data_IF_669021788036
#
_entry.id   IF_669021788036
#
_cell.length_a   1.000
_cell.length_b   1.000
_cell.length_c   1.000
_cell.angle_alpha   90.00
_cell.angle_beta   90.00
_cell.angle_gamma   90.00
#
_symmetry.space_group_name_H-M   'P 1'
#
loop_
_entity.id
_entity.type
_entity.pdbx_description
1 polymer ?
#
# COMPACT_ATOMS: atom_id res chain seq x y z
N UNK A 1 19.68 -1.34 14.71
CA UNK A 1 18.99 -0.71 15.77
C UNK A 1 18.17 -0.11 14.60
N UNK A 2 16.79 -0.25 14.72
CA UNK A 2 15.77 0.55 14.05
C UNK A 2 15.39 2.03 14.87
N UNK A 3 14.42 2.87 14.51
CA UNK A 3 14.90 4.07 15.24
C UNK A 3 12.88 4.67 15.18
N UNK A 4 12.28 4.94 16.31
CA UNK A 4 10.86 5.08 16.41
C UNK A 4 10.74 6.11 15.05
N UNK A 5 11.21 7.23 14.03
CA UNK A 5 11.07 7.88 13.48
C UNK A 5 11.11 6.91 12.17
N UNK A 6 12.26 5.76 12.03
CA UNK A 6 12.20 4.50 11.01
C UNK A 6 11.04 3.46 11.02
N UNK A 7 10.21 3.43 12.21
CA UNK A 7 8.63 2.94 12.05
C UNK A 7 7.62 3.86 11.75
N UNK A 8 7.47 5.19 12.77
CA UNK A 8 6.59 5.95 12.12
C UNK A 8 6.54 6.06 10.40
N UNK A 9 7.22 6.36 10.10
CA UNK A 9 7.22 6.59 8.56
C UNK A 9 6.85 5.87 7.85
N UNK A 10 7.33 4.73 7.69
CA UNK A 10 6.50 3.45 6.65
C UNK A 10 5.30 3.32 7.05
N UNK A 11 5.11 3.31 8.44
CA UNK A 11 3.67 3.43 9.05
C UNK A 11 2.44 4.47 8.46
N UNK A 12 3.07 5.97 8.76
CA UNK A 12 2.20 6.62 7.91
C UNK A 12 1.97 6.33 6.25
N UNK A 13 3.20 6.25 5.76
CA UNK A 13 3.22 5.95 4.23
C UNK A 13 1.70 4.38 3.90
N UNK A 14 2.24 3.58 4.40
CA UNK A 14 1.36 2.30 4.63
C UNK A 14 0.12 2.73 4.50
N UNK A 15 -0.36 3.12 6.12
CA UNK A 15 -1.80 3.84 6.09
C UNK A 15 -2.07 4.22 5.26
N UNK A 16 -1.54 4.90 4.60
CA UNK A 16 -2.11 7.09 3.41
C UNK A 16 -2.31 5.80 2.57
N UNK A 17 -1.59 4.83 1.79
CA UNK A 17 -2.08 4.00 0.67
C UNK A 17 -2.96 2.85 0.58
N UNK A 18 -3.29 2.57 2.41
CA UNK A 18 -4.51 1.78 2.27
C UNK A 18 -5.41 2.11 2.39
N UNK A 19 -5.77 3.41 3.21
CA UNK A 19 -6.79 4.32 2.64
C UNK A 19 -7.11 4.79 1.19
N UNK A 20 -6.06 4.99 0.75
CA UNK A 20 -6.15 5.70 -0.68
C UNK A 20 -6.97 4.65 -1.40
N UNK A 21 -6.59 3.31 -1.28
CA UNK A 21 -6.77 2.04 -1.67
C UNK A 21 -8.34 1.73 -1.42
N UNK A 22 -8.68 1.59 -0.18
CA UNK A 22 -10.05 1.37 0.58
C UNK A 22 -11.17 2.27 -0.36
N UNK A 23 -10.99 3.51 -0.29
CA UNK A 23 -11.39 4.58 -0.38
C UNK A 23 -12.22 4.27 -2.05
N UNK A 24 -11.19 4.37 -2.49
CA UNK A 24 -11.22 4.57 -4.13
C UNK A 24 -11.44 2.96 -4.67
N UNK A 25 -11.37 1.77 -4.60
CA UNK A 25 -11.91 0.19 -4.62
C UNK A 25 -13.09 0.26 -4.49
N UNK A 26 -13.85 1.39 -3.64
CA UNK A 26 -15.14 1.12 -2.92
C UNK A 26 -16.17 2.38 -3.96
N UNK A 27 -15.39 3.18 -4.04
CA UNK A 27 -15.97 4.00 -5.25
C UNK A 27 -16.19 3.84 -6.80
N UNK A 28 -15.15 2.72 -6.98
CA UNK A 28 -14.91 1.93 -8.14
C UNK A 28 -15.98 1.22 -8.23
N UNK A 29 -16.25 -0.06 -7.13
CA UNK A 29 -17.58 -0.87 -7.26
C UNK A 29 -18.68 -0.21 -7.40
N UNK A 30 -19.11 0.95 -6.62
CA UNK A 30 -19.94 1.96 -6.38
C UNK A 30 -20.90 2.33 -7.84
N UNK A 31 -19.68 2.41 -8.61
CA UNK A 31 -19.89 2.83 -9.90
C UNK A 31 -19.78 1.94 -11.08
N UNK A 32 -19.88 0.54 -10.44
CA UNK A 32 -19.60 -0.24 -11.65
C UNK A 32 -18.70 -0.92 -12.93
N UNK A 33 -17.56 0.60 -12.03
CA UNK A 33 -16.22 0.03 -12.99
C UNK A 33 -15.91 -1.43 -12.61
N UNK A 34 -15.16 -2.46 -13.58
CA UNK A 34 -14.66 -3.76 -13.79
C UNK A 34 -12.84 -3.39 -13.93
N UNK A 35 -12.37 -2.38 -14.60
CA UNK A 35 -10.97 -2.01 -14.68
C UNK A 35 -10.61 -1.57 -13.51
N UNK A 36 -9.46 -2.27 -12.91
CA UNK A 36 -8.40 -1.77 -11.86
C UNK A 36 -7.68 -0.51 -12.26
N UNK A 37 -6.97 -1.09 -13.81
CA UNK A 37 -5.80 -0.13 -14.79
C UNK A 37 -7.26 0.69 -15.51
N UNK A 38 -8.04 1.62 -15.51
CA UNK A 38 -8.59 2.17 -16.92
C UNK A 38 -7.18 2.60 -17.76
N UNK A 39 -7.48 2.40 -19.46
CA UNK A 39 -6.88 2.99 -20.40
C UNK A 39 -6.75 4.42 -20.24
N UNK A 40 -5.67 5.06 -20.45
CA UNK A 40 -5.36 6.30 -20.60
C UNK A 40 -6.63 7.05 -21.31
N UNK A 41 -7.32 8.42 -20.42
CA UNK A 41 -8.12 9.08 -21.24
C UNK A 41 -7.66 9.92 -22.60
N UNK A 42 -7.51 9.96 -23.63
CA UNK A 42 -7.18 10.80 -25.03
C UNK A 42 -7.65 12.07 -24.31
N UNK A 43 -7.63 13.23 -23.42
CA UNK A 43 -7.97 14.09 -23.13
C UNK A 43 -6.79 14.80 -22.98
N UNK A 44 -6.83 16.27 -23.96
CA UNK A 44 -5.65 17.18 -24.07
C UNK A 44 -5.17 17.79 -22.87
N UNK A 45 -5.04 17.09 -21.46
CA UNK A 45 -4.91 17.24 -20.33
C UNK A 45 -2.88 17.51 -20.14
N UNK A 46 -2.68 18.74 -19.83
CA UNK A 46 -1.26 18.80 -19.61
C UNK A 46 -0.94 17.74 -18.66
N UNK A 47 0.40 17.83 -18.41
CA UNK A 47 1.33 16.95 -17.90
C UNK A 47 1.28 17.03 -16.39
N UNK A 48 0.89 18.39 -15.53
CA UNK A 48 0.21 17.91 -14.50
C UNK A 48 -0.75 17.63 -14.24
N UNK A 49 -1.78 18.15 -14.91
CA UNK A 49 -3.03 16.89 -14.72
C UNK A 49 -3.31 15.91 -14.84
N UNK A 50 -2.42 15.12 -15.86
CA UNK A 50 -2.26 13.97 -16.34
C UNK A 50 -0.52 12.85 -14.48
N UNK A 51 -0.16 13.37 -13.82
CA UNK A 51 0.09 12.84 -13.07
C UNK A 51 -0.72 12.28 -12.10
N UNK A 52 -0.24 10.31 -11.89
CA UNK A 52 -0.95 10.04 -10.83
C UNK A 52 -0.29 9.95 -9.53
N UNK A 53 -1.17 10.19 -8.94
CA UNK A 53 -1.39 10.73 -7.47
C UNK A 53 -0.46 10.13 -6.94
N UNK A 54 -1.21 8.22 -6.89
CA UNK A 54 -0.16 7.53 -6.23
C UNK A 54 0.99 6.90 -6.70
N UNK A 55 1.36 7.61 -7.63
CA UNK A 55 3.01 6.80 -8.42
C UNK A 55 3.66 8.34 -7.85
N UNK A 56 2.95 9.82 -7.99
CA UNK A 56 3.48 10.91 -6.92
C UNK A 56 3.74 10.54 -6.14
N UNK A 57 3.11 9.55 -4.75
CA UNK A 57 2.98 9.62 -3.91
C UNK A 57 4.27 8.38 -2.88
N UNK A 58 4.23 7.90 -3.92
CA UNK A 58 5.47 6.63 -4.11
C UNK A 58 6.35 7.14 -3.96
N UNK A 59 7.12 8.05 -4.90
CA UNK A 59 8.04 8.39 -5.61
C UNK A 59 8.67 9.57 -3.63
N UNK A 60 7.70 10.35 -3.69
CA UNK A 60 8.04 11.65 -2.77
C UNK A 60 8.66 10.66 -1.31
N UNK A 61 7.94 9.37 -0.91
CA UNK A 61 7.91 8.90 0.18
C UNK A 61 8.96 8.01 0.46
N UNK A 62 9.25 7.46 -1.16
CA UNK A 62 10.69 6.32 -1.13
C UNK A 62 11.60 7.51 -1.11
N UNK A 63 11.71 8.51 -2.30
CA UNK A 63 12.48 9.57 -1.92
C UNK A 63 13.17 10.10 -0.37
N UNK A 64 11.75 10.65 -0.20
CA UNK A 64 12.26 11.19 1.19
C UNK A 64 12.34 10.62 2.58
N UNK A 65 12.45 9.19 2.34
CA UNK A 65 13.19 8.25 3.11
C UNK A 65 14.33 7.76 2.79
N UNK A 66 14.57 7.47 1.75
CA UNK A 66 16.18 7.51 1.32
C UNK A 66 16.94 8.47 2.12
N UNK A 67 16.25 9.28 1.40
CA UNK A 67 17.08 10.98 1.92
C UNK A 67 17.38 10.56 3.50
N UNK A 68 16.28 10.40 4.42
CA UNK A 68 16.28 10.77 5.77
C UNK A 68 17.19 8.96 6.03
N UNK A 69 17.14 7.92 5.64
CA UNK A 69 18.31 6.98 6.00
C UNK A 69 19.97 7.18 6.07
N UNK A 70 19.79 7.71 4.84
CA UNK A 70 21.42 8.51 5.23
C UNK A 70 21.63 9.86 5.33
N UNK A 71 21.10 10.54 5.74
CA UNK A 71 21.61 12.14 6.05
C UNK A 71 20.55 12.75 7.49
N UNK A 72 19.54 11.51 8.18
CA UNK A 72 19.13 12.01 9.47
C UNK A 72 19.80 11.17 10.69
N UNK A 73 20.20 12.03 11.53
CA UNK A 73 20.41 13.76 11.73
C UNK A 73 21.09 14.32 11.08
N UNK A 74 20.77 15.75 11.04
CA UNK A 74 21.43 16.55 9.85
C UNK A 74 22.96 16.50 10.20
N UNK A 75 23.66 16.29 9.34
CA UNK A 75 25.39 16.19 9.43
C UNK A 75 25.90 15.03 9.47
N UNK A 76 25.28 13.87 9.50
CA UNK A 76 25.88 12.32 9.67
C UNK A 76 25.75 11.97 7.96
N UNK A 77 26.68 11.49 7.68
CA UNK A 77 26.46 10.45 6.38
C UNK A 77 26.71 9.29 6.28
N UNK A 78 25.88 8.13 5.71
CA UNK A 78 25.46 6.96 5.93
C UNK A 78 25.78 6.21 4.83
N UNK A 79 26.18 6.74 3.62
CA UNK A 79 26.33 6.44 2.07
C UNK A 79 27.71 5.41 1.82
N UNK A 80 28.53 5.54 2.83
CA UNK A 80 29.96 4.46 2.68
C UNK A 80 29.01 3.03 2.68
N UNK A 81 29.66 2.43 1.74
CA UNK A 81 29.89 1.11 1.51
C UNK A 81 31.18 0.65 2.65
N UNK A 82 31.88 1.05 3.20
CA UNK A 82 33.13 0.29 3.42
C UNK A 82 33.77 1.58 3.39
N UNK A 83 34.81 1.35 4.85
CA UNK A 83 36.21 2.46 4.79
C UNK A 83 37.06 2.06 4.63
N UNK A 84 38.00 2.79 3.84
CA UNK A 84 39.69 2.47 3.13
C UNK A 84 40.86 2.05 4.26
N UNK A 85 39.65 2.88 5.31
CA UNK A 85 40.83 3.45 6.75
C UNK A 85 40.69 2.22 7.83
N UNK A 86 39.73 0.92 7.13
CA UNK A 86 39.36 0.25 8.12
C UNK A 86 40.25 -1.15 6.70
N UNK A 87 40.98 -2.39 7.26
CA UNK A 87 41.88 -2.85 6.71
C UNK A 87 40.97 -3.97 6.54
N UNK A 88 39.84 -4.42 6.86
CA UNK A 88 39.27 -5.40 6.74
C UNK A 88 38.10 -5.20 5.93
N UNK A 89 37.98 -3.56 5.03
CA UNK A 89 36.97 -3.64 4.41
C UNK A 89 35.34 -4.09 5.05
N UNK A 90 35.25 -4.30 6.45
CA UNK A 90 33.62 -4.29 6.93
C UNK A 90 32.73 -3.07 6.33
N UNK A 91 31.74 -4.14 5.98
CA UNK A 91 30.80 -3.18 5.48
C UNK A 91 30.32 -2.51 6.67
N UNK A 92 29.30 -1.07 6.34
CA UNK A 92 29.04 -0.14 7.17
C UNK A 92 27.28 0.09 7.06
N UNK A 93 26.72 0.24 8.15
CA UNK A 93 25.65 1.21 8.21
C UNK A 93 24.47 -0.23 7.70
N UNK A 94 24.39 -1.58 7.47
CA UNK A 94 23.77 -2.77 6.70
C UNK A 94 22.65 -2.47 7.09
N UNK A 95 21.59 -1.86 8.00
CA UNK A 95 20.40 -1.72 8.55
C UNK A 95 19.37 -0.72 7.56
N UNK A 96 20.62 0.77 7.27
CA UNK A 96 20.19 1.71 6.78
C UNK A 96 20.05 1.33 5.05
N UNK A 97 20.82 0.97 4.58
CA UNK A 97 20.95 0.06 3.66
C UNK A 97 20.32 -0.67 2.89
N UNK A 98 19.62 -1.76 3.57
CA UNK A 98 18.32 -2.53 3.57
C UNK A 98 17.45 -1.74 3.56
N UNK A 99 16.73 -1.11 4.52
CA UNK A 99 16.17 0.16 4.27
C UNK A 99 16.05 1.62 3.15
N UNK A 100 17.01 1.45 2.91
CA UNK A 100 16.96 2.61 1.67
C UNK A 100 16.82 1.40 0.47
N UNK A 101 17.18 0.77 0.03
CA UNK A 101 16.91 -0.55 -0.66
C UNK A 101 15.34 -0.75 -0.89
N UNK A 102 14.77 -1.07 0.05
CA UNK A 102 13.14 -1.46 0.06
C UNK A 102 12.45 -0.06 0.18
N UNK A 103 12.97 1.04 0.49
CA UNK A 103 12.57 2.71 0.02
C UNK A 103 12.44 3.01 -1.86
N UNK A 104 13.73 2.64 -1.91
CA UNK A 104 14.14 3.12 -3.36
C UNK A 104 13.07 2.08 -4.22
N UNK A 105 13.22 0.78 -4.42
CA UNK A 105 12.22 -0.04 -4.87
C UNK A 105 10.47 0.48 -4.64
N UNK A 106 10.23 1.17 -3.74
CA UNK A 106 9.23 2.08 -3.60
C UNK A 106 9.13 3.15 -4.60
N UNK A 107 9.88 4.18 -4.40
CA UNK A 107 10.42 4.91 -5.45
C UNK A 107 10.49 4.80 -6.82
N UNK A 108 11.29 3.93 -7.31
CA UNK A 108 10.98 3.28 -8.69
C UNK A 108 9.66 3.05 -8.79
N UNK A 109 8.91 2.15 -8.50
CA UNK A 109 7.59 1.67 -8.72
C UNK A 109 6.66 3.33 -8.68
N UNK A 110 7.07 4.33 -7.69
CA UNK A 110 6.43 5.46 -8.17
C UNK A 110 7.01 6.17 -9.42
N UNK A 111 8.00 6.28 -9.96
CA UNK A 111 8.48 6.44 -11.16
C UNK A 111 7.98 5.82 -12.36
N UNK A 112 7.94 4.62 -11.97
CA UNK A 112 7.45 3.83 -13.49
C UNK A 112 5.85 4.24 -13.61
N UNK A 113 4.82 3.94 -12.42
CA UNK A 113 3.23 4.47 -12.34
C UNK A 113 3.67 5.80 -13.29
N UNK A 114 4.59 7.05 -12.86
CA UNK A 114 4.33 7.92 -13.66
C UNK A 114 5.07 8.11 -14.76
N UNK A 115 5.95 6.96 -15.41
CA UNK A 115 6.22 7.16 -16.77
C UNK A 115 4.92 6.46 -17.57
N UNK A 116 4.50 5.27 -16.88
CA UNK A 116 2.86 4.45 -17.49
C UNK A 116 2.00 5.60 -18.35
N UNK A 117 1.70 6.56 -17.26
CA UNK A 117 0.60 7.28 -17.19
C UNK A 117 0.73 8.59 -17.68
N UNK A 118 1.45 9.17 -17.36
CA UNK A 118 1.90 10.64 -17.75
C UNK A 118 2.61 10.96 -19.18
N UNK A 119 3.96 9.65 -18.97
CA UNK A 119 5.29 10.58 -19.91
C UNK A 119 4.53 9.26 -21.18
N UNK A 120 4.21 8.10 -21.46
CA UNK A 120 3.97 6.99 -22.26
C UNK A 120 2.35 7.93 -22.83
N UNK A 121 2.59 7.35 -24.22
CA UNK A 121 1.61 7.43 -24.88
C UNK A 121 0.36 6.60 -24.82
N UNK A 122 0.46 5.48 -24.66
CA UNK A 122 -0.38 4.84 -24.15
C UNK A 122 0.26 4.39 -22.60
N UNK A 123 -1.08 4.10 -21.84
CA UNK A 123 -0.61 3.23 -20.18
C UNK A 123 -0.49 2.04 -20.37
N UNK A 124 0.56 1.88 -19.79
CA UNK A 124 1.10 0.33 -19.53
C UNK A 124 0.99 -0.15 -18.06
N UNK A 125 -0.50 -0.92 -18.14
CA UNK A 125 -0.67 -1.29 -16.57
C UNK A 125 0.26 -2.72 -16.05
N UNK A 126 1.01 -3.49 -16.93
CA UNK A 126 2.06 -4.15 -16.53
C UNK A 126 3.28 -3.53 -15.89
N UNK A 127 3.56 -2.57 -16.36
CA UNK A 127 4.94 -1.09 -15.59
C UNK A 127 4.15 -1.56 -14.27
N UNK A 128 3.39 -0.68 -14.01
CA UNK A 128 2.66 -0.10 -12.65
C UNK A 128 2.40 -1.39 -11.93
N UNK A 129 1.67 -2.33 -12.21
CA UNK A 129 2.03 -3.79 -11.10
C UNK A 129 3.20 -4.26 -11.62
N UNK A 130 4.03 -4.87 -12.14
CA UNK A 130 5.57 -5.15 -12.49
C UNK A 130 6.38 -4.42 -11.03
N UNK A 131 6.26 -2.79 -11.30
CA UNK A 131 6.83 -2.13 -9.94
C UNK A 131 6.38 -1.95 -8.85
N UNK A 132 5.51 -2.39 -8.15
CA UNK A 132 4.70 -2.48 -7.26
C UNK A 132 4.90 -3.57 -6.43
N UNK A 133 4.50 -5.21 -7.61
CA UNK A 133 5.13 -6.35 -7.29
C UNK A 133 6.45 -6.51 -6.47
N UNK A 134 7.77 -5.60 -7.48
CA UNK A 134 9.04 -5.91 -7.23
C UNK A 134 9.01 -5.09 -5.92
N UNK A 135 8.37 -4.08 -5.40
CA UNK A 135 8.57 -2.92 -4.48
C UNK A 135 8.48 -4.17 -2.97
N UNK A 136 7.14 -5.22 -3.35
CA UNK A 136 6.62 -5.64 -2.05
C UNK A 136 7.46 -6.95 -1.78
N UNK A 137 7.98 -7.26 -3.05
CA UNK A 137 9.19 -8.82 -2.94
C UNK A 137 10.19 -8.14 -2.41
N UNK A 138 11.17 -7.37 -2.75
CA UNK A 138 12.23 -6.38 -2.35
C UNK A 138 11.84 -6.51 -0.46
N UNK A 139 11.38 -6.07 -0.12
CA UNK A 139 10.60 -5.34 1.02
C UNK A 139 10.13 -6.75 2.09
N UNK A 140 10.10 -7.90 1.38
CA UNK A 140 9.28 -9.07 1.92
C UNK A 140 10.32 -10.32 2.76
N UNK A 141 11.45 -9.78 1.26
CA UNK A 141 12.37 -10.50 1.32
C UNK A 141 13.76 -9.79 2.29
N UNK A 142 13.87 -8.41 2.03
CA UNK A 142 14.37 -7.69 3.11
C UNK A 142 14.39 -7.59 4.92
N UNK A 143 12.78 -8.04 5.48
CA UNK A 143 11.94 -8.45 6.33
C UNK A 143 12.37 -9.48 6.83
N UNK A 144 12.82 -10.80 5.99
CA UNK A 144 13.27 -12.29 6.07
C UNK A 144 14.59 -11.82 6.86
N UNK A 145 14.93 -11.29 5.94
CA UNK A 145 16.73 -11.26 6.72
C UNK A 145 17.12 -9.88 7.46
N UNK A 146 16.48 -8.85 8.16
CA UNK A 146 16.80 -7.58 8.26
C UNK A 146 16.49 -8.24 10.09
N UNK A 147 16.05 -9.73 10.50
CA UNK A 147 16.20 -10.18 12.14
C UNK A 147 17.00 -10.25 12.81
N UNK A 148 18.36 -10.66 11.54
CA UNK A 148 19.66 -10.97 12.81
C UNK A 148 19.73 -10.75 13.59
N UNK A 149 20.47 -11.00 14.61
CA UNK A 149 20.84 -10.19 15.72
C UNK A 149 20.07 -9.53 16.79
N UNK A 150 18.89 -9.58 16.75
CA UNK A 150 18.35 -9.09 17.37
C UNK A 150 17.35 -8.94 18.29
N UNK A 151 16.60 -8.83 19.21
CA UNK A 151 15.95 -8.93 20.67
C UNK A 151 14.78 -9.72 20.17
N UNK A 152 13.93 -10.75 21.18
CA UNK A 152 13.00 -11.63 21.00
C UNK A 152 11.74 -10.65 20.43
N UNK A 153 11.56 -9.21 21.34
CA UNK A 153 10.30 -8.91 21.09
C UNK A 153 10.93 -8.39 19.51
N UNK A 154 11.81 -7.48 19.15
CA UNK A 154 11.76 -6.73 17.88
C UNK A 154 11.63 -7.82 16.48
N UNK A 155 12.21 -8.89 16.61
CA UNK A 155 12.13 -10.19 16.17
C UNK A 155 10.77 -10.69 15.87
N UNK A 156 9.86 -10.52 16.41
CA UNK A 156 8.41 -11.07 16.53
C UNK A 156 7.51 -10.12 16.23
N UNK A 157 7.98 -8.88 16.76
CA UNK A 157 7.07 -7.84 15.95
C UNK A 157 7.38 -8.06 14.25
N UNK A 158 8.08 -7.79 13.80
CA UNK A 158 8.88 -7.76 12.16
C UNK A 158 8.25 -9.08 11.84
N UNK A 159 8.21 -10.15 12.33
CA UNK A 159 7.95 -11.63 11.96
C UNK A 159 6.45 -11.48 11.52
N UNK A 160 5.82 -10.77 12.12
CA UNK A 160 3.92 -10.74 12.39
C UNK A 160 3.83 -9.39 10.83
N UNK A 161 5.09 -8.17 10.83
CA UNK A 161 4.92 -7.63 9.57
C UNK A 161 5.15 -8.18 8.49
N UNK A 162 6.24 -9.26 8.15
CA UNK A 162 6.60 -10.42 7.34
C UNK A 162 5.67 -10.85 7.29
N UNK A 163 4.89 -11.42 7.54
CA UNK A 163 3.59 -12.19 7.32
C UNK A 163 2.64 -11.50 6.86
N UNK A 164 2.02 -10.31 6.91
CA UNK A 164 1.07 -9.54 6.36
C UNK A 164 1.75 -8.79 5.17
N UNK A 165 3.08 -9.14 4.76
CA UNK A 165 3.69 -8.31 3.53
C UNK A 165 4.01 -9.76 2.43
N UNK A 166 4.36 -11.10 3.18
CA UNK A 166 4.33 -11.85 2.48
C UNK A 166 2.75 -12.59 1.76
N UNK A 167 1.60 -11.87 1.95
CA UNK A 167 0.74 -12.46 1.98
C UNK A 167 0.56 -10.91 0.92
N UNK A 168 0.50 -10.24 1.04
CA UNK A 168 0.33 -8.99 0.58
C UNK A 168 0.90 -9.37 -1.36
N UNK A 169 2.13 -9.57 -1.07
CA UNK A 169 3.23 -10.22 -2.21
C UNK A 169 2.33 -10.76 -3.16
N UNK A 170 2.21 -11.80 -2.12
CA UNK A 170 1.51 -13.00 -3.43
C UNK A 170 0.11 -12.61 -3.74
N UNK A 171 -0.69 -11.91 -3.70
CA UNK A 171 -1.26 -11.03 -3.94
C UNK A 171 -1.30 -10.59 -5.04
N UNK A 172 -0.77 -9.59 -5.06
CA UNK A 172 0.27 -8.78 -6.35
C UNK A 172 0.46 -9.59 -7.15
N UNK A 173 1.56 -10.86 -7.00
CA UNK A 173 1.95 -12.02 -7.80
C UNK A 173 0.63 -12.56 -8.77
N UNK A 174 -0.66 -12.94 -7.93
CA UNK A 174 -1.49 -13.67 -8.06
C UNK A 174 -2.38 -12.91 -9.34
N UNK A 175 -2.65 -11.68 -8.93
CA UNK A 175 -2.88 -10.93 -9.67
C UNK A 175 -2.45 -10.67 -11.11
N UNK A 176 -1.34 -11.05 -11.76
CA UNK A 176 -0.83 -11.26 -12.96
C UNK A 176 -1.95 -12.50 -13.78
N UNK A 177 -2.49 -13.36 -13.35
CA UNK A 177 -3.31 -14.61 -13.34
C UNK A 177 -4.71 -14.04 -13.83
N UNK A 178 -5.24 -13.10 -12.47
CA UNK A 178 -6.35 -13.24 -11.88
C UNK A 178 -6.49 -11.47 -11.71
N UNK A 179 -6.61 -11.04 -12.90
CA UNK A 179 -6.35 -9.04 -12.59
C UNK A 179 -8.24 -8.75 -12.34
N UNK A 180 -8.28 -7.47 -12.17
CA UNK A 180 -9.68 -7.11 -12.07
C UNK A 180 -11.10 -8.13 -11.08
N UNK A 181 -10.00 -8.73 -9.88
CA UNK A 181 -11.11 -8.97 -9.00
C UNK A 181 -11.07 -8.26 -7.75
N UNK A 182 -12.41 -8.10 -7.59
CA UNK A 182 -12.96 -6.91 -6.44
C UNK A 182 -12.40 -7.56 -5.12
N UNK A 183 -12.72 -8.42 -4.78
CA UNK A 183 -11.66 -9.32 -3.97
C UNK A 183 -10.21 -9.45 -3.25
N UNK A 184 -9.82 -9.35 -4.78
CA UNK A 184 -8.37 -9.37 -4.52
C UNK A 184 -7.65 -7.84 -4.17
N UNK A 185 -8.54 -7.31 -4.84
CA UNK A 185 -8.62 -5.35 -4.16
C UNK A 185 -8.66 -5.01 -3.00
N UNK A 186 -9.87 -5.57 -2.14
CA UNK A 186 -10.39 -5.33 -1.02
C UNK A 186 -9.13 -5.79 0.13
N UNK A 187 -8.87 -7.10 -0.43
CA UNK A 187 -7.67 -8.06 0.62
C UNK A 187 -6.80 -7.38 0.57
N UNK A 188 -5.95 -6.50 -0.56
CA UNK A 188 -4.84 -5.57 -0.33
C UNK A 188 -5.04 -4.74 -0.05
N UNK A 189 -5.94 -3.99 -0.07
CA UNK A 189 -6.16 -2.74 1.00
C UNK A 189 -6.56 -3.21 2.36
N UNK A 190 -6.91 -3.82 2.67
CA UNK A 190 -6.75 -4.27 4.31
C UNK A 190 -5.61 -4.58 4.68
N UNK A 191 -5.12 -5.41 3.84
CA UNK A 191 -3.64 -5.80 4.63
C UNK A 191 -2.39 -5.00 4.38
N UNK A 192 -3.17 -3.22 3.27
CA UNK A 192 -1.98 -2.78 3.22
C UNK A 192 -2.08 -2.13 4.84
N UNK A 193 -3.27 -1.49 5.34
CA UNK A 193 -4.03 -0.96 6.45
C UNK A 193 -3.38 -1.77 7.62
N UNK A 194 -3.25 -2.71 7.70
CA UNK A 194 -2.95 -4.06 8.20
C UNK A 194 -1.15 -3.64 8.87
N UNK A 195 -0.32 -3.48 7.81
CA UNK A 195 1.17 -3.14 7.74
C UNK A 195 1.00 -1.82 8.23
N UNK A 196 0.31 -0.67 7.86
CA UNK A 196 0.39 0.64 8.37
C UNK A 196 -0.02 1.00 9.77
N UNK A 197 -0.99 0.29 10.39
CA UNK A 197 -1.39 0.30 11.34
C UNK A 197 -0.61 -0.04 12.61
N UNK A 198 0.22 -1.52 11.89
CA UNK A 198 0.70 -2.05 13.03
C UNK A 198 2.12 -1.50 13.14
N UNK A 199 2.73 -0.80 12.32
CA UNK A 199 4.10 -0.21 12.42
C UNK A 199 3.73 1.18 13.06
N UNK A 200 2.89 1.55 12.72
CA UNK A 200 2.44 2.97 14.04
C UNK A 200 2.80 2.32 15.45
N UNK A 201 1.84 0.89 15.72
CA UNK A 201 2.33 0.42 17.32
C UNK A 201 3.65 -0.04 17.71
N UNK A 202 3.77 -0.97 16.93
CA UNK A 202 5.56 -1.20 16.99
C UNK A 202 6.21 -0.37 17.14
N UNK A 203 6.15 1.19 17.04
CA UNK A 203 6.99 2.54 16.99
C UNK A 203 6.87 2.83 18.35
N UNK A 204 5.65 2.52 18.83
CA UNK A 204 5.33 2.47 20.35
C UNK A 204 6.21 1.04 21.22
N UNK A 205 5.71 0.03 20.53
CA UNK A 205 6.01 -1.00 21.80
C UNK A 205 7.74 -0.73 21.52
N UNK A 206 8.53 -0.71 20.56
CA UNK A 206 9.85 -0.57 20.84
C UNK A 206 10.66 0.46 21.16
N UNK A 207 9.89 1.74 21.32
CA UNK A 207 10.89 2.73 21.96
C UNK A 207 10.26 3.32 22.39
N UNK A 208 9.05 3.69 22.44
CA UNK A 208 8.02 4.64 23.36
C UNK A 208 6.99 3.85 24.08
N UNK A 209 6.86 2.85 25.29
CA UNK A 209 6.07 2.34 25.45
C UNK A 209 5.00 3.19 26.10
N UNK A 210 3.54 3.21 25.82
CA UNK A 210 2.55 4.17 26.88
C UNK A 210 2.67 4.05 28.40
N UNK A 211 3.75 2.65 28.87
CA UNK A 211 3.25 2.61 30.44
C UNK A 211 5.06 3.16 30.70
N UNK A 212 5.72 3.59 29.83
CA UNK A 212 7.28 4.09 30.31
C UNK A 212 8.15 2.41 30.33
N UNK A 213 7.34 1.21 30.56
CA UNK A 213 8.07 0.07 30.83
C UNK A 213 8.13 -0.89 29.53
N UNK A 214 9.69 -0.95 29.03
CA UNK A 214 9.65 -1.75 27.95
C UNK A 214 9.54 -2.90 27.48
N UNK A 215 9.26 -3.42 26.84
CA UNK A 215 8.88 -4.77 26.62
C UNK A 215 10.10 -5.82 26.60
N UNK A 216 9.76 -7.10 27.41
CA UNK A 216 10.84 -8.21 27.38
C UNK A 216 10.90 -9.18 26.97
N UNK A 217 11.70 -9.58 26.26
CA UNK A 217 11.84 -10.94 25.26
C UNK A 217 12.21 -12.16 25.89
N UNK A 218 12.23 -11.73 27.30
CA UNK A 218 12.16 -13.34 27.89
C UNK A 218 11.10 -13.11 28.97
N UNK A 219 10.34 -12.35 28.76
CA UNK A 219 8.77 -12.43 29.42
C UNK A 219 7.57 -13.42 28.40
N UNK A 220 7.37 -14.60 28.76
CA UNK A 220 6.46 -15.23 27.70
C UNK A 220 4.99 -14.60 27.59
N UNK A 221 4.75 -13.54 28.60
CA UNK A 221 2.83 -12.79 28.57
C UNK A 221 3.63 -11.39 27.45
N UNK A 222 4.59 -10.98 27.18
CA UNK A 222 4.94 -9.63 26.81
C UNK A 222 5.28 -10.54 25.05
N UNK A 223 5.74 -11.60 24.69
CA UNK A 223 5.64 -11.89 23.45
C UNK A 223 4.05 -12.49 23.18
N UNK A 224 3.09 -13.10 24.20
CA UNK A 224 2.17 -13.51 24.09
C UNK A 224 0.78 -12.34 23.45
N UNK A 225 1.63 -11.19 24.29
CA UNK A 225 0.21 -10.27 23.65
C UNK A 225 0.83 -9.57 22.33
N UNK A 226 1.73 -9.66 21.96
CA UNK A 226 2.09 -9.22 21.07
C UNK A 226 1.36 -9.33 19.65
N UNK A 227 1.67 -10.81 19.72
CA UNK A 227 0.79 -11.63 18.20
C UNK A 227 -0.88 -11.46 18.33
N UNK A 228 -1.36 -11.19 20.17
CA UNK A 228 -2.58 -10.73 20.25
C UNK A 228 -2.96 -9.40 19.89
N UNK A 229 -2.43 -8.44 20.14
CA UNK A 229 -2.27 -7.26 19.88
C UNK A 229 -2.48 -6.93 18.48
N UNK A 230 -1.80 -7.67 17.58
CA UNK A 230 -1.77 -8.00 16.05
C UNK A 230 -3.16 -8.60 15.48
N UNK A 231 -3.60 -9.58 16.51
CA UNK A 231 -4.92 -9.96 15.82
C UNK A 231 -5.71 -8.76 16.28
N UNK A 232 -6.10 -8.17 17.08
CA UNK A 232 -6.99 -7.11 17.40
C UNK A 232 -6.37 -5.80 16.07
N UNK A 233 -5.30 -5.59 15.70
CA UNK A 233 -4.63 -4.64 14.29
C UNK A 233 -5.95 -5.61 13.06
N UNK A 234 -5.95 -6.36 13.43
CA UNK A 234 -6.55 -7.72 11.84
C UNK A 234 -7.78 -7.50 12.06
N UNK A 235 -8.75 -7.26 13.37
CA UNK A 235 -10.19 -7.00 12.98
C UNK A 235 -10.30 -5.45 12.97
N UNK A 236 -9.57 -4.94 13.72
CA UNK A 236 -9.69 -3.25 13.52
C UNK A 236 -9.73 -2.92 12.03
N UNK A 237 -8.65 -3.72 11.38
CA UNK A 237 -9.08 -2.63 9.79
C UNK A 237 -9.52 -3.35 9.44
N UNK A 238 -10.04 -4.35 9.65
CA UNK A 238 -11.50 -5.06 9.07
C UNK A 238 -12.84 -4.27 8.98
N UNK A 239 -13.10 -3.39 10.59
CA UNK A 239 -13.90 -2.42 11.09
C UNK A 239 -13.76 -1.19 10.16
N UNK A 240 -12.55 -0.53 10.17
CA UNK A 240 -12.22 0.47 9.08
C UNK A 240 -12.38 0.19 7.86
N UNK A 241 -12.34 -0.99 7.49
CA UNK A 241 -12.37 -0.98 5.86
C UNK A 241 -14.26 -0.80 5.75
N UNK A 242 -14.83 -1.32 6.25
CA UNK A 242 -16.29 -1.28 6.42
C UNK A 242 -16.91 0.26 6.45
N UNK A 243 -16.01 1.02 7.61
CA UNK A 243 -16.72 1.90 7.85
C UNK A 243 -16.47 2.77 6.39
N UNK A 244 -15.04 3.18 5.80
CA UNK A 244 -14.58 3.62 5.06
C UNK A 244 -15.79 3.17 3.72
N UNK A 245 -15.89 1.89 3.20
CA UNK A 245 -17.09 1.13 2.25
C UNK A 245 -18.05 2.14 2.59
N UNK A 246 -18.81 2.58 3.85
CA UNK A 246 -19.90 2.94 4.14
C UNK A 246 -20.51 4.41 3.87
N UNK A 247 -19.06 5.15 4.17
CA UNK A 247 -18.62 6.26 4.09
C UNK A 247 -18.93 7.03 2.47
N UNK A 248 -17.78 5.78 2.03
CA UNK A 248 -18.38 6.46 0.48
C UNK A 248 -19.54 6.02 -0.23
N UNK A 249 -20.24 5.35 -0.30
CA UNK A 249 -21.60 5.03 -0.06
C UNK A 249 -22.51 6.46 0.19
N UNK A 250 -22.34 6.89 1.65
CA UNK A 250 -22.98 7.80 1.56
C UNK A 250 -22.57 8.93 0.73
N UNK A 251 -21.61 8.84 0.77
CA UNK A 251 -21.32 10.06 -0.28
C UNK A 251 -21.45 10.17 -1.65
N UNK A 252 -21.31 8.59 -2.06
CA UNK A 252 -21.55 8.34 -3.72
C UNK A 252 -23.34 8.89 -3.80
N UNK A 253 -24.05 8.33 -2.73
CA UNK A 253 -25.52 8.73 -2.83
C UNK A 253 -26.06 10.20 -2.76
N UNK A 254 -25.51 10.55 -2.02
CA UNK A 254 -25.25 12.17 -1.87
C UNK A 254 -25.06 13.32 -3.49
N UNK A 255 -23.54 12.64 -3.94
CA UNK A 255 -23.35 13.19 -5.19
C UNK A 255 -24.36 12.81 -6.34
N UNK A 256 -24.60 11.49 -6.66
CA UNK A 256 -25.49 10.95 -7.65
C UNK A 256 -26.86 11.35 -7.36
N UNK A 257 -27.96 11.60 -5.96
CA UNK A 257 -28.37 12.68 -5.74
C UNK A 257 -29.06 13.90 -6.45
N UNK A 258 -27.65 14.55 -6.01
CA UNK A 258 -27.59 15.87 -7.13
C UNK A 258 -27.37 15.45 -8.19
N UNK A 259 -26.91 14.78 -9.37
CA UNK A 259 -27.03 14.58 -10.45
C UNK A 259 -28.52 14.49 -10.87
N UNK A 260 -29.25 13.88 -9.80
CA UNK A 260 -30.62 13.40 -10.58
C UNK A 260 -31.62 14.71 -10.15
N UNK A 261 -31.14 15.25 -8.96
CA UNK A 261 -32.16 16.50 -8.42
C UNK A 261 -31.67 17.84 -9.97
N UNK A 262 -30.47 18.08 -10.59
CA UNK A 262 -30.26 18.70 -11.79
C UNK A 262 -30.51 18.62 -13.00
N UNK A 263 -31.32 17.31 -12.91
CA UNK A 263 -32.04 17.34 -14.61
C UNK A 263 -31.43 16.53 -15.73
N UNK A 264 -30.16 16.16 -15.46
CA UNK A 264 -29.22 15.72 -16.49
C UNK A 264 -29.75 13.49 -15.97
N UNK A 265 -31.07 13.10 -16.52
CA UNK A 265 -31.13 12.31 -17.07
C UNK A 265 -29.19 11.19 -17.57
N UNK A 266 -28.58 10.41 -16.80
CA UNK A 266 -28.07 9.65 -17.30
C UNK A 266 -28.95 9.06 -18.81
N UNK A 267 -28.16 8.90 -19.80
CA UNK A 267 -29.25 8.03 -20.62
C UNK A 267 -29.88 6.59 -20.08
N UNK A 268 -30.96 6.73 -20.39
CA UNK A 268 -31.55 5.45 -20.66
C UNK A 268 -31.57 4.18 -20.70
N UNK A 269 -31.92 3.06 -19.78
CA UNK A 269 -31.97 2.05 -19.33
C UNK A 269 -33.30 1.41 -20.63
N UNK A 270 -33.16 1.70 -21.83
CA UNK A 270 -34.61 1.74 -22.29
C UNK A 270 -33.84 0.89 -23.57
N UNK A 271 -33.12 -0.21 -23.96
CA UNK A 271 -32.98 -1.20 -24.91
C UNK A 271 -33.00 -2.12 -24.53
N UNK A 272 -33.03 -3.07 -22.92
CA UNK A 272 -32.91 -4.28 -22.37
C UNK A 272 -34.85 -4.79 -22.75
N UNK A 273 -35.58 -3.68 -22.90
CA UNK A 273 -36.80 -4.15 -22.63
C UNK A 273 -37.81 -4.09 -24.22
N UNK A 274 -36.88 -4.18 -25.02
CA UNK A 274 -37.19 -4.31 -26.38
C UNK A 274 -36.30 -5.81 -27.05
N UNK A 275 -35.71 -6.52 -26.74
CA UNK A 275 -35.10 -7.58 -26.55
C UNK A 275 -36.09 -9.06 -26.10
N UNK A 276 -37.23 -8.36 -25.27
CA UNK A 276 -38.00 -9.88 -24.91
C UNK A 276 -39.51 -9.65 -25.43
N UNK A 277 -39.83 -8.72 -26.31
CA UNK A 277 -41.15 -8.69 -26.94
C UNK A 277 -41.65 -9.17 -28.61
N UNK A 278 -39.97 -9.61 -28.53
CA UNK A 278 -40.23 -10.14 -29.98
C UNK A 278 -40.31 -11.40 -30.28
N UNK A 279 -39.72 -12.43 -29.68
CA UNK A 279 -39.46 -14.06 -29.76
C UNK A 279 -41.20 -14.77 -29.58
N UNK A 280 -42.19 -14.29 -30.17
CA UNK A 280 -43.42 -15.52 -29.30
C UNK A 280 -44.24 -14.30 -30.39
N UNK A 281 -44.26 -14.71 -31.78
CA UNK A 281 -45.38 -15.40 -32.76
C UNK A 281 -45.41 -15.34 -33.78
N UNK A 282 -44.86 -16.51 -34.10
CA UNK A 282 -45.29 -17.23 -35.75
C UNK A 282 -45.40 -18.83 -36.07
N UNK A 283 -46.56 -19.56 -35.71
CA UNK A 283 -46.53 -20.27 -36.44
C UNK A 283 -46.83 -20.23 -38.19
N UNK A 284 -46.44 -21.55 -38.52
CA UNK A 284 -46.93 -22.07 -39.52
C UNK A 284 -46.05 -21.92 -40.84
#
# INVERSE_FOLDING_TARGET
MGTFIGHISPGLAFLSFGLLYAVRYAWMVLNGCRDQYPAKNKTNRGFLKSLPAEGVMKLIYGFMAVMAEFFFPPGVQKLRFFSLSDPNFHFQNPNEWQHATMYGYFCMSGALDIVSQACLSTRCPLLEHAGTTAAFFVTTLLLKFHAHGKEAVEVQVHLLLLLTCAITCAIFIFEFWWPNQPKLWFTKAWLVLVQGTWLLHVAFILYKPPTGQYWNGEDPADLMFLTTFYCWHLAFNSGLMGALFWATYLVHRRVGGKLKNTGYQLAENGELEKLTLYDGDEEL
#
